data_IF_447703923288
#
_entry.id   IF_447703923288
#
_cell.length_a   1.000
_cell.length_b   1.000
_cell.length_c   1.000
_cell.angle_alpha   90.00
_cell.angle_beta   90.00
_cell.angle_gamma   90.00
#
_symmetry.space_group_name_H-M   'P 1'
#
loop_
_entity.id
_entity.type
_entity.pdbx_description
1 polymer ?
#
# COMPACT_ATOMS: atom_id res chain seq x y z
N UNK A 1 -32.62 -33.29 5.79
CA UNK A 1 -32.44 -32.27 4.81
C UNK A 1 -31.23 -31.82 4.76
N UNK A 2 -30.10 -32.07 3.93
CA UNK A 2 -28.92 -31.73 3.77
C UNK A 2 -29.07 -30.26 2.86
N UNK A 3 -28.05 -29.03 3.68
CA UNK A 3 -28.02 -28.02 2.81
C UNK A 3 -27.50 -28.75 1.33
N UNK A 4 -28.53 -28.01 0.50
CA UNK A 4 -27.69 -28.25 -1.43
C UNK A 4 -27.02 -27.21 -1.25
N UNK A 5 -25.65 -27.42 -1.42
CA UNK A 5 -24.51 -26.93 -2.18
C UNK A 5 -24.27 -25.40 -3.14
N UNK A 6 -25.71 -25.62 -4.22
CA UNK A 6 -25.92 -24.51 -4.31
C UNK A 6 -26.56 -23.44 -4.37
N UNK A 7 -27.75 -23.77 -3.31
CA UNK A 7 -27.82 -22.81 -2.52
C UNK A 7 -27.02 -21.89 -1.69
N UNK A 8 -25.90 -22.15 -0.99
CA UNK A 8 -24.71 -21.81 -0.45
C UNK A 8 -24.05 -20.88 -1.65
N UNK A 9 -23.72 -21.24 -2.90
CA UNK A 9 -23.39 -20.57 -3.35
C UNK A 9 -24.05 -18.73 -4.15
N UNK A 10 -25.60 -19.25 -4.05
CA UNK A 10 -26.36 -17.97 -4.60
C UNK A 10 -26.51 -16.98 -3.03
N UNK A 11 -26.13 -17.27 -2.09
CA UNK A 11 -26.04 -16.65 -1.05
C UNK A 11 -24.98 -15.46 -1.16
N UNK A 12 -23.90 -16.12 -0.99
CA UNK A 12 -22.55 -15.15 -1.31
C UNK A 12 -22.23 -14.62 -2.38
N UNK A 13 -23.42 -14.59 -3.88
CA UNK A 13 -23.50 -13.80 -4.98
C UNK A 13 -24.03 -12.54 -4.66
N UNK A 14 -25.07 -12.60 -3.72
CA UNK A 14 -25.77 -11.13 -3.65
C UNK A 14 -25.57 -9.86 -2.74
N UNK A 15 -24.58 -10.65 -1.75
CA UNK A 15 -23.82 -9.52 -1.15
C UNK A 15 -22.41 -8.40 -1.09
N UNK A 16 -21.82 -8.64 -2.63
CA UNK A 16 -20.22 -7.71 -2.52
C UNK A 16 -20.25 -7.45 -3.39
N UNK A 17 -20.91 -6.15 -4.11
CA UNK A 17 -20.28 -5.29 -4.88
C UNK A 17 -20.70 -4.05 -4.62
N UNK A 18 -20.98 -3.70 -3.30
CA UNK A 18 -20.65 -2.75 -2.21
C UNK A 18 -19.76 -2.93 -1.32
N UNK A 19 -18.92 -1.74 -1.31
CA UNK A 19 -17.45 -1.50 -0.45
C UNK A 19 -17.47 -2.35 0.59
N UNK A 20 -16.88 -3.94 0.39
CA UNK A 20 -16.67 -4.83 1.30
C UNK A 20 -16.01 -4.75 2.51
N UNK A 21 -15.67 -3.75 3.00
CA UNK A 21 -15.06 -3.25 3.55
C UNK A 21 -15.32 -1.79 4.60
N UNK A 22 -15.52 -1.95 5.74
CA UNK A 22 -15.77 -0.65 6.32
C UNK A 22 -14.52 0.09 6.30
N UNK A 23 -14.47 1.31 7.17
CA UNK A 23 -13.59 2.46 7.32
C UNK A 23 -12.46 1.78 8.08
N UNK A 24 -12.97 1.26 8.97
CA UNK A 24 -12.49 0.87 10.10
C UNK A 24 -11.55 -0.40 10.07
N UNK A 25 -11.93 -1.07 9.08
CA UNK A 25 -11.57 -2.19 8.73
C UNK A 25 -10.41 -1.85 7.42
N UNK A 26 -10.87 -0.90 7.06
CA UNK A 26 -9.59 -0.55 6.31
C UNK A 26 -8.24 -0.08 6.92
N UNK A 27 -8.63 0.68 7.96
CA UNK A 27 -7.95 1.25 8.90
C UNK A 27 -6.98 0.14 9.79
N UNK A 28 -7.57 -0.61 10.15
CA UNK A 28 -7.00 -2.05 10.65
C UNK A 28 -6.11 -3.11 9.98
N UNK A 29 -6.47 -2.77 8.44
CA UNK A 29 -5.78 -4.03 7.75
C UNK A 29 -4.25 -2.85 7.39
N UNK A 30 -4.53 -1.37 7.24
CA UNK A 30 -3.94 -0.86 6.82
C UNK A 30 -2.31 -0.30 7.86
N UNK A 31 -3.07 -0.41 8.94
CA UNK A 31 -2.12 -0.03 10.35
C UNK A 31 -1.44 -1.78 10.50
N UNK A 32 -2.35 -2.69 10.29
CA UNK A 32 -1.61 -4.19 10.29
C UNK A 32 0.20 -4.14 9.53
N UNK A 33 -0.52 -3.33 8.02
CA UNK A 33 0.77 -3.35 7.41
C UNK A 33 2.20 -2.56 7.37
N UNK A 34 1.58 -1.55 8.01
CA UNK A 34 2.31 -0.92 8.68
C UNK A 34 3.91 -1.62 9.74
N UNK A 35 2.84 -2.49 9.95
CA UNK A 35 4.18 -3.25 10.89
C UNK A 35 5.20 -4.38 10.49
N UNK A 36 4.81 -4.61 9.16
CA UNK A 36 5.30 -5.23 8.42
C UNK A 36 6.71 -5.40 8.03
N UNK A 37 7.39 -5.91 8.34
CA UNK A 37 9.32 -5.68 8.03
C UNK A 37 9.56 -5.74 6.54
N UNK A 38 10.03 -4.67 6.22
CA UNK A 38 10.37 -4.05 4.43
C UNK A 38 11.21 -5.47 3.96
N UNK A 39 12.10 -6.19 4.27
CA UNK A 39 12.87 -7.31 4.26
C UNK A 39 11.73 -8.89 4.00
N UNK A 40 11.06 -8.81 4.52
CA UNK A 40 9.90 -9.98 3.97
C UNK A 40 9.19 -9.90 2.89
N UNK A 41 8.87 -8.39 2.39
CA UNK A 41 8.33 -7.77 1.05
C UNK A 41 9.90 -8.23 0.00
N UNK A 42 11.00 -8.09 0.12
CA UNK A 42 11.78 -8.21 -0.71
C UNK A 42 12.22 -9.51 -0.98
N UNK A 43 12.32 -10.26 -0.12
CA UNK A 43 12.31 -11.35 -0.23
C UNK A 43 11.59 -12.39 -0.75
N UNK A 44 10.30 -12.15 -1.69
CA UNK A 44 9.10 -12.38 -2.31
C UNK A 44 9.59 -12.71 -4.07
N UNK A 45 10.19 -12.07 -4.54
CA UNK A 45 10.85 -11.34 -6.13
C UNK A 45 12.07 -11.73 -6.45
N UNK A 46 13.32 -11.94 -5.44
CA UNK A 46 14.66 -12.67 -6.00
C UNK A 46 15.05 -13.92 -5.36
N UNK A 47 15.21 -15.11 -5.69
CA UNK A 47 15.81 -16.29 -5.48
C UNK A 47 17.62 -15.39 -5.49
N UNK A 48 18.17 -16.10 -4.60
CA UNK A 48 19.90 -16.01 -4.66
C UNK A 48 20.49 -14.61 -4.15
N UNK A 49 21.13 -15.13 -2.78
CA UNK A 49 22.16 -14.95 -2.22
C UNK A 49 22.55 -14.71 -0.63
N UNK A 50 23.12 -16.40 0.33
CA UNK A 50 23.27 -15.85 1.49
C UNK A 50 24.09 -14.89 1.32
N UNK A 51 24.65 -14.22 1.47
CA UNK A 51 25.74 -13.10 1.73
C UNK A 51 25.62 -11.50 1.69
N UNK A 52 24.96 -11.20 3.01
CA UNK A 52 25.14 -10.24 3.40
C UNK A 52 24.26 -8.95 3.09
N UNK A 53 23.01 -9.36 3.99
CA UNK A 53 22.36 -8.30 4.56
C UNK A 53 21.70 -8.14 5.76
N UNK A 54 22.78 -7.94 6.87
CA UNK A 54 22.64 -7.80 8.33
C UNK A 54 21.63 -6.47 8.60
N UNK A 55 21.17 -6.09 7.75
CA UNK A 55 19.87 -4.63 7.88
C UNK A 55 19.06 -4.93 8.72
N UNK A 56 19.19 -4.40 9.98
CA UNK A 56 18.73 -4.11 10.86
C UNK A 56 16.71 -4.23 10.30
N UNK A 57 15.68 -5.31 10.91
CA UNK A 57 14.17 -4.96 10.74
C UNK A 57 13.82 -4.03 11.27
N UNK A 58 13.82 -3.38 9.49
CA UNK A 58 12.77 -1.66 9.90
C UNK A 58 11.52 -2.15 9.47
N UNK A 59 9.89 -1.60 10.02
CA UNK A 59 8.85 -1.77 9.59
C UNK A 59 8.49 -0.88 8.61
N UNK A 60 7.23 -0.78 7.42
CA UNK A 60 6.61 0.04 6.84
C UNK A 60 6.94 1.87 7.30
N UNK A 61 6.34 1.42 8.28
CA UNK A 61 6.32 2.94 9.17
C UNK A 61 7.32 3.47 9.61
N UNK A 62 8.18 2.71 9.88
CA UNK A 62 9.88 3.59 10.47
C UNK A 62 10.32 3.74 9.01
N UNK A 63 9.97 2.83 7.64
CA UNK A 63 10.45 3.46 6.33
C UNK A 63 9.89 4.77 5.90
N UNK A 64 8.74 4.80 6.13
CA UNK A 64 7.95 5.88 5.77
C UNK A 64 7.91 6.80 6.64
N UNK A 65 8.68 6.88 7.78
CA UNK A 65 8.71 8.12 8.91
C UNK A 65 10.18 8.68 8.61
N UNK A 66 11.27 7.85 8.32
CA UNK A 66 12.33 7.65 8.09
C UNK A 66 13.12 9.09 7.20
N UNK A 67 13.70 9.98 7.44
CA UNK A 67 14.49 11.05 7.09
C UNK A 67 15.31 11.01 6.06
N UNK A 68 15.97 9.71 5.95
CA UNK A 68 16.77 9.29 4.51
C UNK A 68 16.20 7.77 4.10
N UNK A 69 15.30 7.63 3.74
CA UNK A 69 14.50 6.08 3.66
C UNK A 69 15.64 5.52 2.32
N UNK A 70 15.69 4.36 2.47
CA UNK A 70 16.13 3.32 0.97
C UNK A 70 15.22 3.47 -0.10
N UNK A 71 15.72 4.29 -0.76
CA UNK A 71 14.96 4.13 -2.42
C UNK A 71 14.60 2.56 -2.34
N UNK A 72 15.30 1.80 -2.02
CA UNK A 72 15.47 0.18 -2.82
C UNK A 72 13.95 -0.45 -2.45
N UNK A 73 14.24 0.14 -0.49
CA UNK A 73 13.13 -0.55 0.41
C UNK A 73 11.17 0.12 -0.09
N UNK A 74 11.66 1.60 -0.88
CA UNK A 74 10.54 2.10 -0.80
C UNK A 74 9.90 1.44 -2.33
N UNK A 75 10.92 1.24 -3.17
CA UNK A 75 10.44 0.25 -4.44
C UNK A 75 10.24 -1.11 -3.82
N UNK A 76 10.32 -1.90 -3.09
CA UNK A 76 9.95 -2.85 -2.46
C UNK A 76 8.77 -3.13 -1.70
N UNK A 77 8.38 -1.81 -1.29
CA UNK A 77 6.95 -1.30 -0.49
C UNK A 77 5.87 -1.00 -1.46
N UNK A 78 6.34 -0.38 -2.94
CA UNK A 78 5.88 -0.28 -3.81
C UNK A 78 5.16 -1.28 -4.84
N UNK A 79 6.38 -2.38 -5.32
CA UNK A 79 5.65 -3.85 -5.93
C UNK A 79 5.00 -4.39 -5.10
N UNK A 80 5.34 -4.66 -4.13
CA UNK A 80 4.48 -5.42 -2.98
C UNK A 80 2.74 -4.78 -2.88
N UNK A 81 2.89 -3.86 -2.59
CA UNK A 81 1.74 -2.92 -2.76
C UNK A 81 0.71 -3.05 -4.28
N UNK A 82 1.40 -2.98 -5.22
CA UNK A 82 1.12 -3.34 -6.56
C UNK A 82 0.45 -4.49 -7.03
N UNK A 83 1.67 -5.68 -6.65
CA UNK A 83 0.97 -6.99 -6.83
C UNK A 83 -0.04 -7.68 -5.88
N UNK A 84 -0.64 -6.93 -4.70
CA UNK A 84 -1.07 -7.45 -3.82
C UNK A 84 -2.74 -6.85 -3.99
N UNK A 85 -2.96 -5.49 -4.80
CA UNK A 85 -3.94 -4.74 -5.06
C UNK A 85 -4.17 -5.18 -6.94
N UNK A 86 -3.48 -5.56 -7.48
CA UNK A 86 -3.88 -6.22 -8.28
C UNK A 86 -4.64 -6.99 -9.03
N UNK A 87 -4.71 -8.70 -7.84
CA UNK A 87 -5.96 -9.34 -8.01
C UNK A 87 -7.40 -8.88 -7.40
N UNK A 88 -8.18 -9.48 -7.98
CA UNK A 88 -9.62 -9.25 -7.10
C UNK A 88 -9.63 -9.62 -5.57
N UNK A 89 -9.13 -11.16 -5.50
CA UNK A 89 -9.08 -11.80 -4.58
C UNK A 89 -7.42 -11.66 -3.47
N UNK A 90 -6.84 -10.88 -4.30
CA UNK A 90 -5.53 -10.38 -3.59
C UNK A 90 -5.61 -9.98 -2.25
N UNK A 91 -4.20 -10.32 -1.45
CA UNK A 91 -3.92 -10.21 -0.38
C UNK A 91 -4.76 -9.28 0.68
N UNK A 92 -4.51 -7.73 -0.09
CA UNK A 92 -4.82 -6.34 0.08
C UNK A 92 -6.54 -5.90 -0.25
N UNK A 93 -7.27 -5.40 0.32
CA UNK A 93 -8.28 -4.38 -0.33
C UNK A 93 -7.18 -3.59 -1.02
N UNK A 94 -8.21 -3.41 -2.59
CA UNK A 94 -7.66 -2.65 -3.45
C UNK A 94 -7.33 -1.11 -2.67
N UNK A 95 -8.33 -0.10 -1.83
CA UNK A 95 -8.29 0.79 -1.35
C UNK A 95 -6.41 0.64 -0.64
N UNK A 96 -6.54 -0.06 -0.06
CA UNK A 96 -5.30 -0.08 1.22
C UNK A 96 -4.12 -0.48 0.24
N UNK A 97 -3.98 -1.46 -0.37
CA UNK A 97 -2.73 -1.07 -1.54
C UNK A 97 -2.64 -0.02 -2.13
N UNK A 98 -3.74 0.45 -2.54
CA UNK A 98 -3.48 2.05 -3.66
C UNK A 98 -2.94 3.10 -2.43
N UNK A 99 -3.07 2.89 -1.41
CA UNK A 99 -2.55 3.75 -0.39
C UNK A 99 -1.16 3.61 -0.36
N UNK A 100 -0.75 2.41 0.41
CA UNK A 100 0.37 2.13 0.74
C UNK A 100 1.43 2.13 -0.89
N UNK A 101 0.87 1.68 -2.04
CA UNK A 101 1.94 2.82 -3.06
C UNK A 101 2.18 3.95 -3.43
N UNK A 102 0.72 4.73 -3.22
CA UNK A 102 1.22 6.09 -2.85
C UNK A 102 2.44 6.94 -2.25
N UNK A 103 1.70 6.45 -0.83
CA UNK A 103 2.88 6.66 0.32
C UNK A 103 4.68 6.45 -0.11
N UNK A 104 4.91 5.56 -0.60
CA UNK A 104 5.95 4.88 -1.07
C UNK A 104 6.20 5.91 -2.03
N UNK A 105 5.90 6.34 -3.29
CA UNK A 105 5.90 7.67 -4.15
C UNK A 105 6.47 8.54 -3.56
N UNK A 106 5.30 8.96 -2.55
CA UNK A 106 5.02 10.42 -1.80
C UNK A 106 6.78 10.56 -0.96
N UNK A 107 6.73 9.49 -0.47
CA UNK A 107 7.89 9.30 0.51
C UNK A 107 9.22 9.30 -0.74
N UNK A 108 9.45 8.71 -1.52
CA UNK A 108 10.25 8.83 -2.53
C UNK A 108 10.62 10.21 -3.40
N UNK A 109 9.37 11.03 -3.82
CA UNK A 109 9.48 12.19 -3.88
C UNK A 109 10.24 13.33 -2.97
N UNK A 110 9.35 13.34 -1.82
CA UNK A 110 10.00 13.85 -0.47
C UNK A 110 11.01 13.89 -0.46
N UNK A 111 11.92 12.57 0.00
CA UNK A 111 13.15 12.62 0.86
C UNK A 111 14.10 12.61 0.05
N UNK A 112 14.18 11.52 -1.03
CA UNK A 112 15.55 11.36 -2.20
C UNK A 112 15.06 12.16 -3.49
N UNK A 113 14.16 13.07 -3.84
CA UNK A 113 14.02 13.87 -5.18
C UNK A 113 13.81 12.51 -6.25
N UNK A 114 13.82 11.11 -5.89
CA UNK A 114 13.93 10.05 -7.12
C UNK A 114 12.44 9.54 -6.96
N UNK A 115 12.38 10.00 -8.45
CA UNK A 115 11.02 9.62 -8.50
C UNK A 115 10.79 8.07 -9.21
N UNK A 116 10.36 7.17 -8.75
CA UNK A 116 10.17 5.63 -8.73
C UNK A 116 9.10 4.91 -9.52
N UNK A 117 8.04 6.49 -9.93
CA UNK A 117 6.93 5.86 -10.69
C UNK A 117 7.15 6.71 -12.28
N UNK A 118 6.36 5.87 -13.20
CA UNK A 118 6.16 6.22 -14.81
C UNK A 118 4.59 7.36 -14.78
N UNK A 119 3.86 7.23 -13.62
CA UNK A 119 3.30 7.88 -13.69
C UNK A 119 3.66 9.55 -13.75
N UNK A 120 2.65 10.53 -14.59
CA UNK A 120 2.79 11.44 -14.59
C UNK A 120 2.09 12.95 -13.90
N UNK A 121 2.86 13.90 -13.56
CA UNK A 121 2.35 14.68 -12.43
C UNK A 121 0.80 15.01 -12.09
N UNK A 122 0.33 15.18 -13.10
CA UNK A 122 -1.36 14.99 -13.20
C UNK A 122 -2.24 14.12 -12.72
N UNK A 123 -1.80 13.19 -13.34
CA UNK A 123 -2.33 11.54 -12.96
C UNK A 123 -1.77 11.27 -11.45
N UNK A 124 -0.16 11.68 -11.26
CA UNK A 124 0.09 11.11 -9.54
C UNK A 124 -0.56 12.22 -8.36
N UNK A 125 -0.60 13.70 -8.89
CA UNK A 125 -1.76 14.52 -7.82
C UNK A 125 -2.82 14.13 -7.55
N UNK A 126 -3.73 13.98 -8.94
CA UNK A 126 -5.40 13.56 -8.50
C UNK A 126 -5.09 12.14 -7.33
N UNK A 127 -4.46 10.94 -7.85
CA UNK A 127 -4.26 9.99 -6.95
C UNK A 127 -3.61 10.23 -5.40
N UNK A 128 -2.62 10.89 -5.54
CA UNK A 128 -2.48 11.41 -4.00
C UNK A 128 -3.15 12.31 -3.10
N UNK A 129 -4.21 12.98 -4.22
CA UNK A 129 -5.11 13.94 -3.21
C UNK A 129 -6.36 12.56 -2.76
N UNK A 130 -6.81 11.72 -3.63
CA UNK A 130 -7.90 10.96 -3.56
C UNK A 130 -7.00 9.81 -1.97
N UNK A 131 -6.14 9.51 -2.54
CA UNK A 131 -5.81 9.06 -1.44
C UNK A 131 -5.68 10.09 0.10
N UNK A 132 -5.31 10.91 -0.16
CA UNK A 132 -5.48 11.84 1.42
C UNK A 132 -6.71 12.47 1.58
N UNK A 133 -7.78 11.72 0.43
CA UNK A 133 -9.29 12.01 1.28
C UNK A 133 -9.57 11.05 1.90
N UNK A 134 -9.09 9.83 2.15
CA UNK A 134 -9.51 8.51 2.93
C UNK A 134 -9.66 8.97 4.21
N UNK A 135 -10.58 8.57 4.75
CA UNK A 135 -11.08 8.80 6.37
C UNK A 135 -10.49 8.13 7.00
N UNK A 136 -10.33 6.78 6.95
CA UNK A 136 -9.62 5.99 8.10
C UNK A 136 -8.18 5.94 7.55
N UNK A 137 -7.37 6.46 7.13
CA UNK A 137 -6.20 7.05 6.97
C UNK A 137 -5.85 7.83 8.25
N UNK A 138 -4.56 7.57 8.78
CA UNK A 138 -3.91 8.35 9.56
C UNK A 138 -3.62 10.05 9.37
N UNK A 139 -3.20 11.20 10.03
CA UNK A 139 -4.05 12.67 9.50
C UNK A 139 -1.99 12.61 9.35
N UNK A 140 -1.04 12.27 9.79
CA UNK A 140 0.31 12.11 9.24
C UNK A 140 0.33 11.63 8.27
N UNK A 141 0.03 10.37 7.50
CA UNK A 141 0.07 10.34 6.39
C UNK A 141 -0.77 11.13 5.12
N UNK A 142 -1.80 11.27 5.71
CA UNK A 142 -2.82 12.38 4.74
C UNK A 142 -2.21 13.66 4.63
N UNK A 143 -1.38 14.00 5.55
CA UNK A 143 -0.59 15.80 5.31
C UNK A 143 0.72 15.49 4.72
N UNK A 144 1.80 14.24 4.63
CA UNK A 144 2.48 13.50 3.54
C UNK A 144 2.10 13.64 2.08
N UNK A 145 1.16 13.16 1.88
CA UNK A 145 0.12 13.00 0.64
C UNK A 145 -0.47 14.33 -0.18
N UNK A 146 -1.15 15.17 1.04
CA UNK A 146 -1.12 16.61 0.09
C UNK A 146 0.10 17.95 0.39
N UNK A 147 0.83 17.53 0.97
CA UNK A 147 2.28 18.39 0.89
C UNK A 147 2.68 17.66 -0.46
N UNK A 148 2.79 16.42 -0.76
CA UNK A 148 3.51 16.38 -1.79
C UNK A 148 2.70 16.35 -3.00
N UNK A 149 1.28 16.18 -3.29
CA UNK A 149 0.29 16.55 -4.02
C UNK A 149 0.06 17.98 -4.79
N UNK A 150 0.39 19.10 -3.53
CA UNK A 150 0.54 20.54 -3.60
C UNK A 150 2.21 20.87 -4.31
N UNK A 151 3.22 20.00 -4.25
CA UNK A 151 4.45 20.42 -5.09
C UNK A 151 4.45 19.89 -6.48
N UNK A 152 3.29 18.73 -6.85
CA UNK A 152 3.18 18.30 -8.29
C UNK A 152 2.28 19.79 -8.81
N UNK A 153 2.82 19.98 -10.13
CA UNK A 153 2.46 21.14 -10.53
C UNK A 153 0.87 21.69 -10.88
#
# INVERSE_FOLDING_TARGET
MEPNPKTLSQLFQLDHEGELWRPDEYRSIFQHQLHVDVSELASSEHSTDPAETNSTPISIDTLLMSQRPSPQDLVAVKQFAKSSGAAPDGPLPKPVAAVLYLLAIAKALQATETRITELDDDSLKTKLTWAAGQTWLDDHFRVMLRATARRLG
#
